data_IF_780148016580
#
_entry.id   IF_780148016580
#
_cell.length_a   1.000
_cell.length_b   1.000
_cell.length_c   1.000
_cell.angle_alpha   90.00
_cell.angle_beta   90.00
_cell.angle_gamma   90.00
#
_symmetry.space_group_name_H-M   'P 1'
#
loop_
_entity.id
_entity.type
_entity.pdbx_description
1 polymer ?
#
# COMPACT_ATOMS: atom_id res chain seq x y z
N UNK A 1 -21.65 0.89 -10.75
CA UNK A 1 -20.70 2.08 -11.00
C UNK A 1 -20.58 2.97 -9.73
N UNK A 2 -21.63 3.22 -8.77
CA UNK A 2 -21.99 4.20 -7.58
C UNK A 2 -20.46 3.51 -6.28
N UNK A 3 -20.68 2.16 -6.43
CA UNK A 3 -20.85 1.53 -4.82
C UNK A 3 -18.64 1.61 -5.15
N UNK A 4 -18.31 1.43 -6.40
CA UNK A 4 -16.65 1.33 -6.86
C UNK A 4 -16.42 2.93 -6.32
N UNK A 5 -16.78 3.47 -6.90
CA UNK A 5 -16.53 5.00 -6.94
C UNK A 5 -16.65 5.60 -5.27
N UNK A 6 -17.46 5.38 -4.82
CA UNK A 6 -17.32 4.93 -3.42
C UNK A 6 -16.25 4.70 -2.34
N UNK A 7 -15.82 3.56 -2.71
CA UNK A 7 -14.94 3.07 -2.09
C UNK A 7 -13.66 3.32 -2.84
N UNK A 8 -13.45 4.07 -3.72
CA UNK A 8 -12.51 4.36 -4.39
C UNK A 8 -12.18 6.15 -3.87
N UNK A 9 -12.99 6.46 -3.78
CA UNK A 9 -12.92 7.90 -2.77
C UNK A 9 -12.81 7.69 -1.33
N UNK A 10 -13.29 6.25 -0.86
CA UNK A 10 -13.00 6.01 0.91
C UNK A 10 -11.21 5.82 1.04
N UNK A 11 -10.45 5.45 0.11
CA UNK A 11 -9.10 4.90 -0.16
C UNK A 11 -8.23 5.82 -0.51
N UNK A 12 -8.55 6.52 -1.82
CA UNK A 12 -7.33 7.73 -2.46
C UNK A 12 -7.70 8.84 -1.51
N UNK A 13 -8.82 8.78 -0.63
CA UNK A 13 -8.86 10.13 0.58
C UNK A 13 -7.57 10.70 1.04
N UNK A 14 -6.77 9.82 1.36
CA UNK A 14 -5.71 9.93 2.08
C UNK A 14 -4.77 11.12 1.39
N UNK A 15 -4.19 10.33 -0.19
CA UNK A 15 -3.47 11.09 -0.79
C UNK A 15 -4.22 12.44 -1.29
N UNK A 16 -5.70 12.53 -1.79
CA UNK A 16 -6.60 13.88 -1.93
C UNK A 16 -6.62 14.91 -0.89
N UNK A 17 -6.73 14.25 0.56
CA UNK A 17 -6.94 14.70 1.83
C UNK A 17 -5.79 15.87 1.61
N UNK A 18 -4.76 14.75 2.15
CA UNK A 18 -2.94 15.49 2.32
C UNK A 18 -2.67 16.76 0.98
N UNK A 19 -2.82 16.30 -0.12
CA UNK A 19 -2.83 17.43 -1.60
C UNK A 19 -3.57 18.44 -1.19
N UNK A 20 -5.09 18.40 -0.81
CA UNK A 20 -6.11 19.21 -0.76
C UNK A 20 -4.99 20.83 0.43
N UNK A 21 -4.79 19.80 1.17
CA UNK A 21 -4.44 20.45 2.52
C UNK A 21 -3.42 21.04 2.64
N UNK A 22 -2.46 20.41 2.17
CA UNK A 22 -0.66 20.80 1.56
C UNK A 22 -0.85 22.18 0.33
N UNK A 23 -1.87 22.61 0.23
CA UNK A 23 -1.94 23.88 -0.51
C UNK A 23 -1.91 23.77 -2.22
N UNK A 24 -1.60 22.54 -2.62
CA UNK A 24 -1.84 21.98 -3.77
C UNK A 24 -2.98 22.07 -4.37
N UNK A 25 -3.31 22.88 -5.61
CA UNK A 25 -4.15 22.34 -6.38
C UNK A 25 -4.49 21.11 -7.12
N UNK A 26 -3.17 20.69 -7.37
CA UNK A 26 -2.92 18.87 -7.82
C UNK A 26 -3.61 18.15 -7.47
N UNK A 27 -4.80 17.34 -8.03
CA UNK A 27 -5.30 16.52 -8.28
C UNK A 27 -4.99 15.17 -8.32
N UNK A 28 -4.38 14.21 -7.58
CA UNK A 28 -3.75 13.02 -7.91
C UNK A 28 -3.90 12.11 -9.28
N UNK A 29 -3.72 11.87 -10.30
CA UNK A 29 -4.10 11.07 -10.96
C UNK A 29 -4.22 9.56 -11.32
N UNK A 30 -5.10 8.53 -10.59
CA UNK A 30 -4.66 7.18 -10.71
C UNK A 30 -4.91 6.38 -12.23
N UNK A 31 -4.22 5.43 -12.63
CA UNK A 31 -4.73 4.73 -13.88
C UNK A 31 -4.38 3.41 -13.09
N UNK A 32 -5.30 2.86 -13.96
CA UNK A 32 -5.30 1.25 -13.02
C UNK A 32 -5.44 0.55 -14.41
N UNK A 33 -4.61 -0.72 -14.16
CA UNK A 33 -4.63 -1.32 -15.44
C UNK A 33 -5.12 -3.16 -15.04
N UNK A 34 -5.86 -3.87 -15.24
CA UNK A 34 -6.08 -4.90 -14.65
C UNK A 34 -5.52 -6.01 -15.52
N UNK A 35 -4.42 -7.17 -15.24
CA UNK A 35 -3.79 -7.77 -15.90
C UNK A 35 -4.74 -9.52 -15.85
N UNK A 36 -4.94 -9.70 -16.27
CA UNK A 36 -5.79 -11.47 -16.51
C UNK A 36 -4.65 -11.97 -17.41
N UNK A 37 -4.24 -13.61 -16.92
CA UNK A 37 -3.95 -13.98 -17.80
C UNK A 37 -4.40 -15.87 -16.77
N UNK A 38 -4.62 -16.74 -18.31
CA UNK A 38 -4.87 -18.15 -18.06
C UNK A 38 -4.60 -18.88 -17.14
N UNK A 39 -3.18 -18.61 -16.57
CA UNK A 39 -2.32 -19.50 -15.79
C UNK A 39 -1.79 -18.83 -14.43
N UNK A 40 -1.77 -17.57 -14.36
CA UNK A 40 -2.00 -16.48 -13.62
C UNK A 40 -2.56 -16.10 -12.98
N UNK A 41 -1.99 -15.67 -11.73
CA UNK A 41 -3.43 -14.10 -10.77
C UNK A 41 -3.63 -13.23 -11.31
N UNK A 42 -4.73 -12.86 -11.50
CA UNK A 42 -5.16 -11.54 -11.78
C UNK A 42 -4.68 -10.49 -10.89
N UNK A 43 -3.52 -9.63 -11.42
CA UNK A 43 -3.61 -8.46 -10.66
C UNK A 43 -3.64 -7.17 -11.08
N UNK A 44 -3.78 -6.01 -10.65
CA UNK A 44 -3.68 -4.80 -10.69
C UNK A 44 -2.37 -4.20 -10.82
N UNK A 45 -2.02 -3.38 -12.10
CA UNK A 45 -0.79 -2.44 -12.00
C UNK A 45 -1.47 -1.09 -11.91
N UNK A 46 -1.21 -0.14 -10.54
CA UNK A 46 -1.85 0.90 -10.63
C UNK A 46 -0.65 2.13 -10.32
N UNK A 47 -0.98 3.26 -11.26
CA UNK A 47 -0.22 3.90 -10.89
C UNK A 47 -0.88 5.51 -10.24
N UNK A 48 0.11 6.13 -9.64
CA UNK A 48 -0.08 7.59 -9.54
C UNK A 48 0.57 8.13 -10.10
N UNK A 49 -0.05 9.50 -10.07
CA UNK A 49 0.80 10.71 -11.15
C UNK A 49 0.67 12.14 -10.60
N UNK A 50 1.55 12.56 -9.45
CA UNK A 50 1.35 13.96 -9.32
C UNK A 50 1.69 15.08 -10.12
N UNK A 51 0.98 16.14 -10.56
CA UNK A 51 1.52 16.91 -11.84
C UNK A 51 0.82 18.45 -11.10
N UNK A 52 2.24 19.26 -11.65
CA UNK A 52 2.30 20.73 -11.39
C UNK A 52 1.36 21.41 -12.73
N UNK A 53 0.60 22.21 -12.46
CA UNK A 53 0.10 22.75 -13.34
C UNK A 53 0.73 24.26 -13.18
N UNK A 54 1.23 24.66 -14.38
CA UNK A 54 2.42 25.76 -15.01
C UNK A 54 1.38 26.82 -15.41
N UNK A 55 1.02 28.16 -14.24
CA UNK A 55 0.66 29.25 -15.25
C UNK A 55 0.67 29.58 -16.82
N UNK A 56 1.51 29.34 -17.10
CA UNK A 56 2.44 29.46 -18.74
C UNK A 56 1.76 28.44 -19.34
N UNK A 57 0.60 27.49 -18.89
CA UNK A 57 -0.30 26.95 -20.16
C UNK A 57 0.47 25.81 -21.15
N UNK A 58 1.11 25.53 -21.29
CA UNK A 58 1.40 24.05 -21.98
C UNK A 58 2.61 23.18 -21.48
N UNK A 59 3.10 23.04 -20.45
CA UNK A 59 3.43 21.90 -19.57
C UNK A 59 3.40 21.53 -18.40
N UNK A 60 2.55 20.35 -18.99
CA UNK A 60 2.28 18.94 -17.68
C UNK A 60 3.12 18.62 -16.68
N UNK A 61 3.94 18.76 -16.15
CA UNK A 61 5.25 18.80 -15.51
C UNK A 61 4.53 17.11 -14.38
N UNK A 62 4.96 16.07 -14.55
CA UNK A 62 4.91 15.11 -13.49
C UNK A 62 5.35 15.21 -12.13
N UNK A 63 5.46 16.08 -11.57
CA UNK A 63 6.69 16.19 -10.01
C UNK A 63 6.81 14.67 -9.53
N UNK A 64 6.04 13.85 -9.78
CA UNK A 64 6.37 12.80 -9.29
C UNK A 64 5.64 11.15 -10.00
N UNK A 65 5.78 10.05 -9.83
CA UNK A 65 4.66 9.33 -10.28
C UNK A 65 5.07 7.53 -9.52
N UNK A 66 4.34 7.03 -9.04
CA UNK A 66 4.90 5.43 -8.19
C UNK A 66 3.97 4.89 -8.77
N UNK A 67 4.46 3.72 -8.85
CA UNK A 67 3.74 2.30 -9.56
C UNK A 67 3.47 1.12 -8.34
N UNK A 68 2.71 0.51 -7.96
CA UNK A 68 2.39 -0.51 -7.56
C UNK A 68 1.65 -1.90 -8.23
N UNK A 69 2.02 -3.07 -7.93
CA UNK A 69 1.20 -3.90 -8.76
C UNK A 69 0.47 -4.96 -7.20
N UNK A 70 -0.55 -5.09 -7.45
CA UNK A 70 -1.56 -6.07 -6.14
C UNK A 70 -2.66 -6.47 -6.90
N UNK A 71 -3.36 -7.62 -6.14
CA UNK A 71 -4.16 -8.68 -6.51
C UNK A 71 -5.58 -7.87 -6.62
N UNK A 72 -6.00 -6.55 -6.04
CA UNK A 72 -7.03 -5.60 -5.78
C UNK A 72 -6.46 -4.50 -6.22
N UNK A 73 -7.46 -3.39 -7.12
CA UNK A 73 -7.27 -2.35 -7.09
C UNK A 73 -7.13 -0.99 -6.34
N UNK A 74 -7.67 -1.36 -5.70
CA UNK A 74 -8.07 -0.71 -4.14
C UNK A 74 -6.43 -0.60 -3.27
N UNK A 75 -5.82 -1.88 -2.93
CA UNK A 75 -4.54 -2.18 -2.21
C UNK A 75 -3.70 -1.00 -3.12
N UNK A 76 -3.68 -1.63 -4.14
CA UNK A 76 -2.74 -0.55 -5.37
C UNK A 76 -2.77 0.77 -5.27
N UNK A 77 -3.91 1.53 -5.30
CA UNK A 77 -4.45 2.80 -5.03
C UNK A 77 -3.73 3.47 -3.95
N UNK A 78 -4.12 2.43 -2.26
CA UNK A 78 -3.92 2.91 -1.11
C UNK A 78 -2.14 2.98 -0.94
N UNK A 79 -1.77 2.12 -1.95
CA UNK A 79 0.15 2.08 -1.89
C UNK A 79 0.85 3.06 -2.59
N UNK A 80 0.20 3.36 -4.02
CA UNK A 80 0.72 4.43 -4.85
C UNK A 80 0.18 5.35 -3.99
N UNK A 81 -0.98 5.78 -3.36
CA UNK A 81 -1.48 7.10 -3.27
C UNK A 81 -0.45 7.58 -1.62
N UNK A 82 0.12 6.29 -0.60
CA UNK A 82 1.11 6.79 0.04
C UNK A 82 2.50 7.36 0.17
N UNK A 83 3.22 6.38 -0.67
CA UNK A 83 4.64 6.43 -1.33
C UNK A 83 4.39 7.57 -2.20
N UNK A 84 3.27 7.96 -2.93
CA UNK A 84 3.89 9.64 -3.34
C UNK A 84 3.45 10.65 -2.15
N UNK A 85 2.66 10.71 -1.20
CA UNK A 85 2.39 11.27 -0.13
C UNK A 85 3.85 11.60 0.55
N UNK A 86 4.32 10.54 0.99
CA UNK A 86 5.57 10.15 1.49
C UNK A 86 6.95 11.26 0.83
N UNK A 87 6.39 11.15 -0.55
CA UNK A 87 8.09 12.14 -1.88
C UNK A 87 7.51 13.04 -1.55
N UNK A 88 6.12 13.73 -1.48
CA UNK A 88 5.62 15.11 -1.24
C UNK A 88 6.31 15.61 -0.43
N UNK A 89 6.08 14.62 0.75
CA UNK A 89 5.95 15.56 1.80
C UNK A 89 7.35 15.75 2.66
N UNK A 90 8.60 14.33 1.85
CA UNK A 90 9.96 15.09 1.87
C UNK A 90 10.54 16.66 1.18
N UNK A 91 10.16 16.70 -0.50
CA UNK A 91 9.66 17.42 -1.12
C UNK A 91 9.47 19.17 -0.17
N UNK A 92 8.44 19.18 0.01
CA UNK A 92 7.74 20.22 0.55
C UNK A 92 8.08 20.51 2.24
N UNK A 93 9.41 19.08 3.11
CA UNK A 93 10.04 19.67 4.10
C UNK A 93 10.08 21.20 4.90
N UNK A 94 10.75 21.29 3.99
CA UNK A 94 11.10 22.93 4.37
C UNK A 94 9.76 24.13 4.21
N UNK A 95 8.64 23.58 3.81
CA UNK A 95 7.40 24.32 3.78
C UNK A 95 6.29 24.02 4.98
N UNK A 96 6.80 22.89 5.21
CA UNK A 96 5.85 21.92 6.60
C UNK A 96 6.50 21.91 7.92
N UNK A 97 7.53 22.60 8.37
CA UNK A 97 8.68 22.59 9.53
C UNK A 97 7.91 23.19 10.40
N UNK A 98 6.97 24.67 10.11
CA UNK A 98 6.15 25.00 11.47
C UNK A 98 4.78 24.65 10.85
N UNK A 99 4.59 23.44 10.46
CA UNK A 99 2.68 23.34 10.51
C UNK A 99 3.09 21.96 11.10
N UNK A 100 1.40 21.72 11.55
CA UNK A 100 0.58 20.25 12.16
C UNK A 100 1.69 18.99 11.35
N UNK A 101 1.76 19.72 9.88
CA UNK A 101 1.96 18.36 9.00
C UNK A 101 3.89 17.63 9.12
N UNK A 102 4.45 18.96 9.64
CA UNK A 102 5.84 18.44 10.24
C UNK A 102 6.07 16.93 10.58
N UNK A 103 5.17 15.75 11.21
CA UNK A 103 4.95 14.70 11.31
C UNK A 103 4.39 14.03 10.05
N UNK A 104 3.75 14.38 9.03
CA UNK A 104 3.87 13.61 7.89
C UNK A 104 5.10 12.52 7.65
N UNK A 105 5.00 11.70 7.41
CA UNK A 105 6.06 10.58 7.41
C UNK A 105 6.73 11.38 5.59
N UNK A 106 7.81 10.43 5.62
CA UNK A 106 8.52 11.36 4.57
C UNK A 106 9.81 10.57 4.29
N UNK A 107 10.11 10.53 2.85
CA UNK A 107 10.65 9.28 2.09
C UNK A 107 11.32 10.28 0.79
N UNK A 108 12.51 10.09 0.75
CA UNK A 108 13.34 10.46 -0.02
C UNK A 108 13.29 10.09 -1.25
N UNK A 109 12.92 10.86 -3.10
CA UNK A 109 12.50 9.65 -4.31
C UNK A 109 13.85 8.68 -3.92
N UNK A 110 13.06 7.70 -4.03
CA UNK A 110 14.11 6.39 -4.69
C UNK A 110 14.44 5.72 -3.26
N UNK A 111 14.04 5.90 -2.26
CA UNK A 111 14.98 5.56 -0.80
C UNK A 111 13.71 4.80 -0.34
N UNK A 112 14.37 3.73 0.04
CA UNK A 112 13.08 2.66 0.95
C UNK A 112 12.84 3.16 2.09
N UNK A 113 13.14 3.44 3.11
CA UNK A 113 13.47 4.28 4.62
C UNK A 113 12.32 5.74 4.03
N UNK A 114 11.59 5.63 5.46
CA UNK A 114 10.45 6.33 5.61
C UNK A 114 10.60 7.05 7.24
N UNK A 115 10.96 8.24 7.06
CA UNK A 115 11.12 9.66 8.32
C UNK A 115 9.72 9.78 8.65
N UNK A 116 10.07 10.00 10.05
CA UNK A 116 8.86 10.72 11.03
C UNK A 116 9.43 11.59 11.74
N UNK A 117 9.29 12.65 12.08
CA UNK A 117 9.71 13.77 13.25
C UNK A 117 9.72 13.42 14.50
N UNK A 118 10.44 13.31 15.23
CA UNK A 118 10.26 13.25 16.77
C UNK A 118 9.52 14.37 17.42
N UNK A 119 8.01 13.82 17.48
CA UNK A 119 7.17 14.56 18.32
C UNK A 119 7.26 14.81 20.19
N UNK A 120 7.14 15.67 20.57
CA UNK A 120 7.39 16.39 22.15
C UNK A 120 5.85 16.48 22.83
N UNK A 121 4.92 16.55 21.84
CA UNK A 121 3.44 16.74 22.81
C UNK A 121 2.12 17.28 21.83
N UNK A 122 1.33 16.99 22.14
CA UNK A 122 -0.21 17.55 21.30
C UNK A 122 -0.92 16.49 20.40
N UNK A 123 -2.59 16.34 20.30
CA UNK A 123 -3.17 15.46 20.40
C UNK A 123 -3.44 15.47 18.71
N UNK A 124 -3.11 16.30 18.15
CA UNK A 124 -3.76 16.22 16.45
C UNK A 124 -2.98 15.56 15.66
N UNK A 125 -1.21 15.26 16.25
CA UNK A 125 -0.17 14.70 15.02
C UNK A 125 -0.70 13.34 15.74
N UNK A 126 -0.66 12.63 16.52
CA UNK A 126 -1.12 11.78 17.40
C UNK A 126 -2.20 10.93 16.57
N UNK A 127 -3.60 11.55 16.11
CA UNK A 127 -4.35 11.05 15.61
C UNK A 127 -4.18 11.19 14.09
N UNK A 128 -3.62 11.45 13.37
CA UNK A 128 -3.18 11.69 12.28
C UNK A 128 -2.19 10.36 12.09
N UNK A 129 -1.10 10.32 13.04
CA UNK A 129 -0.01 9.21 13.19
C UNK A 129 -0.77 7.74 13.24
N UNK A 130 -1.90 8.16 14.03
CA UNK A 130 -2.49 6.75 14.21
C UNK A 130 -3.31 5.97 12.84
N UNK A 131 -4.01 7.01 12.39
CA UNK A 131 -4.71 6.77 10.97
C UNK A 131 -3.65 6.21 9.94
N UNK A 132 -2.72 6.99 9.96
CA UNK A 132 -1.54 6.81 9.07
C UNK A 132 -1.04 5.40 9.46
N UNK A 133 -0.65 4.99 10.45
CA UNK A 133 0.07 3.81 11.00
C UNK A 133 -0.90 2.88 11.07
N UNK A 134 -2.48 3.02 11.02
CA UNK A 134 -3.35 2.38 10.51
C UNK A 134 -3.00 1.65 9.46
N UNK A 135 -3.54 2.12 8.72
CA UNK A 135 -3.30 2.21 7.11
C UNK A 135 -2.54 1.92 6.57
N UNK A 136 -1.22 2.27 6.98
CA UNK A 136 0.11 1.18 6.91
C UNK A 136 0.48 -0.26 7.36
N UNK A 137 0.17 -0.24 8.46
CA UNK A 137 -0.17 -1.84 8.90
C UNK A 137 -1.06 -2.90 8.21
N UNK A 138 -2.08 -2.32 7.76
CA UNK A 138 -3.26 -3.00 6.61
C UNK A 138 -2.42 -3.09 5.78
N UNK A 139 -2.32 -2.39 5.03
CA UNK A 139 -1.24 -2.52 3.84
C UNK A 139 -0.54 -3.63 3.56
N UNK A 140 0.29 -3.19 4.91
CA UNK A 140 1.58 -4.62 4.96
C UNK A 140 1.00 -5.70 5.17
N UNK A 141 0.12 -6.11 6.12
CA UNK A 141 -0.44 -7.35 6.52
C UNK A 141 -1.05 -7.89 4.74
N UNK A 142 -1.52 -7.10 3.66
CA UNK A 142 -2.38 -7.02 2.81
C UNK A 142 -0.92 -7.52 1.81
N UNK A 143 0.32 -6.86 1.99
CA UNK A 143 1.49 -7.41 1.34
C UNK A 143 1.76 -8.52 1.70
N UNK A 144 2.01 -8.82 2.83
CA UNK A 144 1.82 -10.04 3.47
C UNK A 144 1.35 -11.22 2.97
N UNK A 145 0.06 -11.37 3.40
CA UNK A 145 -0.41 -12.19 2.93
C UNK A 145 -0.52 -12.60 1.55
N UNK A 146 -0.46 -11.82 0.94
CA UNK A 146 -0.28 -11.60 -0.71
C UNK A 146 1.09 -12.27 -1.19
N UNK A 147 2.39 -12.09 -0.39
CA UNK A 147 3.73 -13.24 -0.73
C UNK A 147 3.68 -14.54 -0.02
N UNK A 148 2.46 -14.59 0.80
CA UNK A 148 2.42 -15.98 1.68
C UNK A 148 1.97 -16.56 0.69
N UNK A 149 0.44 -16.42 0.25
CA UNK A 149 0.15 -16.98 -1.28
C UNK A 149 0.58 -17.48 -2.26
N UNK A 150 1.48 -16.17 -2.96
CA UNK A 150 2.45 -16.49 -3.56
C UNK A 150 3.53 -17.32 -3.64
N UNK A 151 4.26 -17.56 -2.39
CA UNK A 151 5.01 -18.69 -2.32
C UNK A 151 4.31 -19.72 -1.64
N UNK A 152 2.96 -20.31 -1.64
CA UNK A 152 2.65 -21.46 -1.27
C UNK A 152 2.07 -21.77 -3.05
N UNK A 153 1.54 -21.25 -3.68
CA UNK A 153 1.06 -21.06 -5.37
C UNK A 153 2.67 -21.64 -5.65
N UNK A 154 3.83 -21.35 -5.60
CA UNK A 154 5.29 -21.41 -6.40
C UNK A 154 5.88 -22.58 -5.51
N UNK A 155 5.59 -23.04 -4.49
CA UNK A 155 6.13 -24.14 -3.60
C UNK A 155 4.65 -25.12 -4.23
N UNK A 156 3.73 -25.35 -4.72
CA UNK A 156 2.99 -26.07 -5.30
C UNK A 156 3.09 -26.45 -6.90
N UNK A 157 3.95 -25.80 -7.64
CA UNK A 157 3.93 -25.60 -8.84
C UNK A 157 5.20 -26.22 -8.76
N UNK A 158 6.40 -25.79 -7.95
CA UNK A 158 7.56 -26.45 -7.87
C UNK A 158 7.25 -27.95 -7.44
N UNK A 159 6.42 -28.41 -6.50
CA UNK A 159 6.25 -29.95 -6.05
C UNK A 159 5.67 -30.56 -7.28
N UNK A 160 4.84 -30.05 -8.22
CA UNK A 160 4.17 -30.97 -9.40
C UNK A 160 5.02 -30.88 -10.08
N UNK A 161 5.82 -30.03 -10.46
CA UNK A 161 6.97 -30.11 -11.81
C UNK A 161 7.79 -31.10 -10.99
N UNK A 162 8.17 -31.17 -9.67
CA UNK A 162 9.24 -32.52 -9.51
C UNK A 162 8.80 -33.66 -9.44
N UNK A 163 7.59 -33.66 -8.97
CA UNK A 163 6.75 -35.37 -9.11
C UNK A 163 6.66 -35.40 -10.52
N UNK A 164 6.35 -34.63 -11.55
CA UNK A 164 6.30 -34.83 -12.92
C UNK A 164 7.72 -35.58 -13.88
N UNK A 165 8.87 -34.73 -13.04
CA UNK A 165 10.17 -34.90 -13.77
C UNK A 165 10.49 -36.01 -12.90
N UNK A 166 10.28 -36.37 -11.62
CA UNK A 166 10.31 -37.96 -11.28
C UNK A 166 9.89 -38.95 -11.66
N UNK A 167 8.72 -38.52 -12.43
CA UNK A 167 7.56 -39.72 -13.02
C UNK A 167 8.52 -40.33 -14.74
N UNK A 168 8.54 -39.13 -15.13
CA UNK A 168 9.62 -38.74 -16.39
C UNK A 168 11.06 -39.59 -16.63
N UNK A 169 11.41 -39.66 -15.27
CA UNK A 169 13.02 -39.83 -15.35
C UNK A 169 13.03 -41.21 -14.27
N UNK A 170 11.81 -41.61 -14.25
CA UNK A 170 11.80 -42.86 -13.57
C UNK A 170 12.97 -42.90 -11.44
N UNK A 171 12.76 -41.65 -11.28
CA UNK A 171 13.28 -41.44 -9.88
C UNK A 171 12.19 -41.80 -8.81
N UNK A 172 12.65 -41.81 -7.85
CA UNK A 172 11.68 -41.34 -6.55
C UNK A 172 11.04 -40.50 -6.60
N UNK A 173 9.98 -40.00 -5.77
CA UNK A 173 9.06 -38.80 -5.90
C UNK A 173 9.58 -38.61 -4.76
N UNK A 174 9.88 -36.89 -5.16
CA UNK A 174 10.49 -36.03 -3.71
C UNK A 174 9.26 -35.89 -2.75
N UNK A 175 10.22 -35.95 -1.11
CA UNK A 175 9.98 -36.00 0.11
C UNK A 175 9.57 -34.60 0.39
N UNK A 176 8.06 -34.87 0.69
CA UNK A 176 7.25 -33.35 1.34
C UNK A 176 7.71 -32.95 2.78
N UNK A 177 8.58 -32.01 2.12
CA UNK A 177 8.83 -31.46 3.71
C UNK A 177 8.50 -30.33 4.15
N UNK A 178 7.51 -31.11 5.22
CA UNK A 178 6.20 -30.47 6.32
C UNK A 178 7.02 -29.47 7.50
N UNK A 179 7.29 -28.60 6.76
CA UNK A 179 7.76 -27.57 7.75
C UNK A 179 7.44 -26.28 6.88
N UNK A 180 6.06 -25.76 6.75
CA UNK A 180 5.39 -24.73 6.69
C UNK A 180 5.58 -24.11 8.72
N UNK A 181 6.58 -22.78 8.41
CA UNK A 181 6.78 -22.37 9.25
C UNK A 181 5.00 -22.23 10.16
N UNK A 182 4.38 -22.29 10.94
CA UNK A 182 3.13 -21.55 11.44
C UNK A 182 2.74 -20.08 11.18
N UNK A 183 1.67 -20.11 10.28
CA UNK A 183 0.94 -18.71 9.96
C UNK A 183 0.52 -18.14 11.02
N UNK A 184 1.13 -16.94 11.53
CA UNK A 184 0.37 -16.68 12.63
C UNK A 184 -0.75 -15.90 11.99
N UNK A 185 -2.03 -16.33 12.69
CA UNK A 185 -3.22 -15.96 12.47
C UNK A 185 -3.34 -14.44 12.09
N UNK A 186 -3.96 -14.10 10.51
CA UNK A 186 -4.25 -12.52 10.39
C UNK A 186 -4.86 -11.75 11.70
N UNK A 187 -4.33 -10.70 12.41
CA UNK A 187 -5.09 -10.05 13.20
C UNK A 187 -6.27 -9.44 13.27
N UNK A 188 -7.26 -9.87 13.61
CA UNK A 188 -8.71 -9.64 13.14
C UNK A 188 -8.23 -8.06 13.11
N UNK A 189 -9.25 -7.51 12.12
CA UNK A 189 -9.42 -6.31 12.09
C UNK A 189 -10.00 -5.27 13.03
N UNK A 190 -9.26 -4.56 13.75
CA UNK A 190 -9.62 -3.98 15.25
C UNK A 190 -11.11 -2.59 14.54
N UNK A 191 -12.27 -3.52 15.03
CA UNK A 191 -13.41 -2.49 15.34
C UNK A 191 -13.53 -1.33 15.69
N UNK A 192 -13.05 -0.09 15.18
CA UNK A 192 -12.63 1.30 15.85
C UNK A 192 -14.24 1.80 15.80
N UNK A 193 -15.39 1.52 14.84
CA UNK A 193 -15.94 2.11 15.20
C UNK A 193 -17.35 1.25 15.59
N UNK A 194 -17.18 0.51 16.58
CA UNK A 194 -18.49 -0.09 17.52
C UNK A 194 -18.55 0.28 18.80
N UNK A 195 -19.70 0.75 19.65
CA UNK A 195 -19.39 1.47 20.32
C UNK A 195 -19.26 0.59 21.61
N UNK A 196 -18.88 -0.51 21.79
CA UNK A 196 -18.25 -1.15 22.72
C UNK A 196 -17.13 -2.03 22.92
N UNK A 197 -16.01 -1.12 22.51
CA UNK A 197 -14.62 -1.74 22.60
C UNK A 197 -13.70 -1.14 24.04
N UNK A 198 -14.82 -0.74 25.12
CA UNK A 198 -14.31 -0.96 26.23
C UNK A 198 -15.58 -1.95 27.01
N UNK A 199 -14.20 -2.61 27.58
CA UNK A 199 -14.91 -3.53 28.80
C UNK A 199 -14.48 -4.74 27.99
N UNK A 200 -13.56 -5.49 27.66
CA UNK A 200 -13.19 -6.92 27.96
C UNK A 200 -11.76 -7.47 28.12
N UNK A 201 -11.42 -7.80 29.10
CA UNK A 201 -10.50 -8.57 29.48
C UNK A 201 -8.75 -7.81 29.61
N UNK A 202 -8.28 -7.73 31.06
CA UNK A 202 -7.46 -7.96 31.55
C UNK A 202 -6.03 -7.50 30.98
#
# INVERSE_FOLDING_TARGET
MAKIQEEFNRKSWLARWTCHHLGYSMRPIYKCARFTHPRYPTFWEVKVILREEHERGWEVMAVHHDVAMRRTMESGIAEVARRALEVLSHKERPRLRYTYRRFLPSRASGEARTFIATHDGVDMASDFLRKYLSATLTALNETNNHLFEIQRELHEVRWERDVLVASATRAPPPQEDANFPASSPSPKRPRYDSPGAAAEDL
#
